data_IF_050408985847
#
_entry.id   IF_050408985847
#
_cell.length_a   1.000
_cell.length_b   1.000
_cell.length_c   1.000
_cell.angle_alpha   90.00
_cell.angle_beta   90.00
_cell.angle_gamma   90.00
#
_symmetry.space_group_name_H-M   'P 1'
#
loop_
_entity.id
_entity.type
_entity.pdbx_description
1 polymer ?
#
# COMPACT_ATOMS: atom_id res chain seq x y z
N UNK A 1 -6.28 9.64 -0.61
CA UNK A 1 -5.01 9.19 -0.97
C UNK A 1 -3.87 9.84 -0.15
N UNK A 2 -3.39 8.94 1.12
CA UNK A 2 -2.08 9.51 1.79
C UNK A 2 -1.03 8.94 1.12
N UNK A 3 -0.77 9.83 0.12
CA UNK A 3 0.83 9.56 -0.64
C UNK A 3 1.80 9.04 -0.09
N UNK A 4 2.01 10.17 0.57
CA UNK A 4 3.18 10.30 1.66
C UNK A 4 3.18 9.04 2.37
N UNK A 5 2.36 8.90 3.50
CA UNK A 5 2.41 7.08 3.98
C UNK A 5 2.61 6.08 2.59
N UNK A 6 2.07 6.17 2.05
CA UNK A 6 2.20 4.87 1.06
C UNK A 6 3.65 4.70 0.56
N UNK A 7 4.44 5.88 0.28
CA UNK A 7 5.49 5.91 -0.29
C UNK A 7 6.70 5.53 1.16
N UNK A 8 6.65 6.24 2.36
CA UNK A 8 7.42 6.07 3.27
C UNK A 8 7.34 4.30 3.50
N UNK A 9 6.23 3.12 3.55
CA UNK A 9 5.87 2.13 3.93
C UNK A 9 6.43 1.29 2.93
N UNK A 10 5.96 1.91 1.64
CA UNK A 10 6.73 0.88 0.41
C UNK A 10 8.36 1.16 0.01
N UNK A 11 8.92 2.36 1.25
CA UNK A 11 10.48 2.42 0.67
C UNK A 11 10.74 1.15 1.98
N UNK A 12 10.17 0.95 3.08
CA UNK A 12 10.50 0.45 4.55
C UNK A 12 10.40 -0.58 4.63
N UNK A 13 9.34 -1.38 3.82
CA UNK A 13 8.92 -3.04 3.66
C UNK A 13 9.08 -3.73 2.95
N UNK A 14 9.37 -4.76 2.61
CA UNK A 14 9.49 -5.80 1.22
C UNK A 14 7.93 -6.31 1.10
N UNK A 15 7.59 -6.28 -0.19
CA UNK A 15 5.89 -6.85 -0.64
C UNK A 15 5.40 -7.89 0.50
N UNK A 16 6.63 -8.96 0.64
CA UNK A 16 6.14 -10.19 1.94
C UNK A 16 5.90 -9.55 3.47
N UNK A 17 6.47 -8.48 3.75
CA UNK A 17 6.41 -8.04 4.72
C UNK A 17 4.85 -7.00 4.62
N UNK A 18 4.70 -6.59 4.05
CA UNK A 18 3.50 -5.95 3.77
C UNK A 18 2.20 -6.86 3.74
N UNK A 19 2.43 -7.86 2.59
CA UNK A 19 1.38 -8.52 2.70
C UNK A 19 0.78 -9.10 4.66
N UNK A 20 2.09 -9.53 5.27
CA UNK A 20 1.97 -9.80 6.35
C UNK A 20 1.38 -9.04 7.28
N UNK A 21 1.74 -7.88 7.10
CA UNK A 21 0.81 -6.66 8.12
C UNK A 21 -0.65 -6.59 7.67
N UNK A 22 -0.91 -6.64 6.08
CA UNK A 22 -2.46 -6.44 6.07
C UNK A 22 -3.15 -7.94 6.61
N UNK A 23 -2.64 -9.14 6.20
CA UNK A 23 -2.67 -9.96 7.15
C UNK A 23 -3.39 -10.20 8.85
N UNK A 24 -2.13 -9.24 9.62
CA UNK A 24 -2.05 -9.21 10.91
C UNK A 24 -3.32 -8.21 11.15
N UNK A 25 -3.53 -7.04 10.53
CA UNK A 25 -4.50 -5.95 10.63
C UNK A 25 -5.73 -6.21 10.14
N UNK A 26 -6.17 -7.59 9.60
CA UNK A 26 -7.52 -8.34 9.45
C UNK A 26 -7.33 -8.72 10.37
N UNK A 27 -6.78 -9.65 11.16
CA UNK A 27 -6.76 -10.62 12.38
C UNK A 27 -6.84 -9.91 13.95
N UNK A 28 -6.24 -8.44 14.04
CA UNK A 28 -5.94 -7.95 15.08
C UNK A 28 -6.51 -6.23 15.05
N UNK A 29 -8.02 -6.61 14.27
CA UNK A 29 -9.01 -5.37 14.34
C UNK A 29 -7.66 -3.83 14.22
N UNK A 30 -6.97 -4.05 13.08
CA UNK A 30 -6.29 -2.47 12.00
C UNK A 30 -4.61 -2.64 13.36
N UNK A 31 -4.39 -3.49 14.28
CA UNK A 31 -3.13 -3.37 14.91
C UNK A 31 -1.96 -4.47 14.15
N UNK A 32 -0.81 -3.60 13.53
CA UNK A 32 0.52 -4.27 13.11
C UNK A 32 1.53 -3.48 13.19
N UNK A 33 2.61 -4.29 12.68
CA UNK A 33 3.64 -3.35 13.06
C UNK A 33 4.65 -2.79 11.82
N UNK A 34 3.48 -2.44 10.91
CA UNK A 34 4.05 -1.92 9.84
C UNK A 34 3.09 -0.18 9.97
N UNK A 35 1.77 0.17 10.25
CA UNK A 35 1.34 0.64 10.54
C UNK A 35 -0.01 0.65 11.70
N UNK A 36 -0.77 1.41 12.59
CA UNK A 36 -1.54 0.83 13.49
C UNK A 36 -2.31 2.30 12.89
N UNK A 37 -3.79 1.92 12.88
CA UNK A 37 -4.71 3.24 12.76
C UNK A 37 -5.88 2.15 13.30
N UNK A 38 -7.16 3.31 13.79
CA UNK A 38 -8.04 2.23 14.17
C UNK A 38 -9.00 1.96 13.49
N UNK A 39 -9.35 2.22 12.40
CA UNK A 39 -9.87 2.29 10.98
C UNK A 39 -9.16 1.40 10.52
N UNK A 40 -9.72 -0.50 10.30
CA UNK A 40 -9.35 -1.94 10.05
C UNK A 40 -8.71 -1.59 8.44
N UNK A 41 -10.42 -0.53 7.62
CA UNK A 41 -10.64 -0.36 6.37
C UNK A 41 -8.89 0.71 5.88
N UNK A 42 -8.96 1.58 6.90
CA UNK A 42 -8.10 2.24 6.38
C UNK A 42 -6.82 1.74 6.08
N UNK A 43 -6.26 0.76 7.26
CA UNK A 43 -5.26 0.45 7.68
C UNK A 43 -4.69 -0.34 6.45
N UNK A 44 -5.48 -1.79 6.11
CA UNK A 44 -5.59 -2.31 4.64
C UNK A 44 -5.46 -1.69 3.66
N UNK A 45 -6.48 -0.76 2.90
CA UNK A 45 -6.18 -0.38 1.92
C UNK A 45 -4.80 0.79 1.69
N UNK A 46 -4.26 1.18 2.99
CA UNK A 46 -3.01 1.88 2.64
C UNK A 46 -1.72 1.05 2.66
N UNK A 47 -1.72 0.06 3.47
CA UNK A 47 -0.72 -1.18 3.41
C UNK A 47 -0.73 -1.95 1.38
N UNK A 48 -1.77 -2.27 1.50
CA UNK A 48 -2.21 -2.86 -0.11
C UNK A 48 -2.08 -1.83 -1.07
N UNK A 49 -1.97 -0.67 -1.25
CA UNK A 49 -1.55 0.16 -1.89
C UNK A 49 0.35 0.46 -1.99
N UNK A 50 0.42 0.50 -0.66
CA UNK A 50 2.06 0.58 -0.56
C UNK A 50 2.70 -0.96 -0.89
N UNK A 51 2.41 -1.57 -0.63
CA UNK A 51 2.45 -3.30 -1.60
C UNK A 51 2.59 -3.23 -2.48
N UNK A 52 1.92 -2.90 -3.60
CA UNK A 52 1.24 -2.90 -4.93
C UNK A 52 2.49 -1.39 -5.76
N UNK A 53 2.85 -0.39 -4.82
CA UNK A 53 3.86 0.47 -5.25
C UNK A 53 5.63 -0.39 -4.86
N UNK A 54 5.62 -1.34 -3.83
CA UNK A 54 6.79 -1.91 -3.31
C UNK A 54 7.37 -2.67 -4.56
N UNK A 55 6.03 -3.86 -5.15
CA UNK A 55 6.20 -4.26 -6.05
C UNK A 55 6.56 -3.66 -7.65
N UNK A 56 5.66 -2.82 -7.95
CA UNK A 56 6.36 -2.35 -9.04
C UNK A 56 7.60 -1.65 -8.65
N UNK A 57 8.09 -1.21 -7.89
CA UNK A 57 9.43 -0.75 -7.71
C UNK A 57 10.40 -2.12 -8.24
N UNK A 58 10.49 -3.34 -7.46
CA UNK A 58 10.49 -4.73 -7.83
C UNK A 58 10.85 -5.17 -9.29
N UNK A 59 9.77 -4.70 -10.29
CA UNK A 59 9.96 -4.39 -11.29
C UNK A 59 10.82 -3.54 -12.20
N UNK A 60 11.35 -2.68 -11.52
CA UNK A 60 12.28 -1.52 -12.03
C UNK A 60 11.55 -0.07 -12.20
N UNK A 61 10.59 -0.03 -11.86
CA UNK A 61 9.76 1.48 -11.65
C UNK A 61 10.24 2.24 -11.28
N UNK A 62 10.95 3.86 -11.02
CA UNK A 62 11.10 4.15 -10.48
C UNK A 62 9.75 4.88 -9.48
N UNK A 63 9.95 5.28 -7.90
CA UNK A 63 8.87 5.08 -6.95
C UNK A 63 7.98 6.47 -7.66
N UNK A 64 8.33 7.30 -8.40
CA UNK A 64 7.33 8.41 -8.62
C UNK A 64 6.39 7.76 -9.69
N UNK A 65 6.83 7.07 -10.86
CA UNK A 65 6.72 5.96 -11.94
C UNK A 65 5.23 5.15 -11.11
N UNK A 66 6.00 4.13 -9.81
CA UNK A 66 5.07 3.35 -9.37
C UNK A 66 3.87 4.20 -8.88
N UNK A 67 3.70 5.31 -8.23
CA UNK A 67 3.10 5.77 -7.53
C UNK A 67 2.24 6.44 -8.66
N UNK A 68 2.49 6.60 -9.42
CA UNK A 68 1.62 7.24 -11.12
C UNK A 68 0.89 6.23 -11.68
N UNK A 69 1.55 5.00 -12.06
CA UNK A 69 1.05 3.34 -12.18
C UNK A 69 0.13 2.94 -11.17
N UNK A 70 0.09 2.65 -9.94
CA UNK A 70 -0.70 2.89 -8.62
C UNK A 70 -1.79 3.99 -8.88
N UNK A 71 -2.06 5.19 -9.53
CA UNK A 71 -3.10 6.07 -9.48
C UNK A 71 -3.85 5.83 -10.80
N UNK A 72 -3.11 5.50 -11.82
CA UNK A 72 -3.74 4.99 -13.24
C UNK A 72 -4.75 3.62 -12.71
N UNK A 73 -3.90 2.89 -12.23
CA UNK A 73 -5.19 1.30 -11.98
C UNK A 73 -6.22 1.71 -11.16
N UNK A 74 -6.23 2.74 -10.33
CA UNK A 74 -7.27 3.01 -9.16
C UNK A 74 -8.28 3.97 -10.13
N UNK A 75 -8.23 4.70 -11.04
CA UNK A 75 -8.78 5.42 -12.07
C UNK A 75 -9.73 4.62 -12.91
N UNK A 76 -9.15 3.54 -13.26
CA UNK A 76 -9.40 2.47 -14.09
C UNK A 76 -10.62 1.91 -13.90
N UNK A 77 -10.36 1.49 -12.33
CA UNK A 77 -10.99 0.84 -11.60
C UNK A 77 -12.93 1.46 -11.42
N UNK A 78 -11.86 2.88 -11.08
CA UNK A 78 -13.36 3.61 -10.87
C UNK A 78 -14.13 4.71 -11.38
N UNK A 79 -13.70 3.70 -12.59
CA UNK A 79 -14.46 4.20 -14.07
C UNK A 79 -14.32 6.03 -14.54
N UNK A 80 -13.02 6.51 -14.01
CA UNK A 80 -12.93 8.10 -14.09
C UNK A 80 -11.88 7.92 -15.45
N UNK A 81 -12.12 7.12 -16.42
CA UNK A 81 -10.93 7.14 -17.37
C UNK A 81 -12.36 7.48 -19.15
#
# INVERSE_FOLDING_TARGET
MNIKEIKELAKKFTPQQLENCITQAIQNEGKNKCYTNDDILEVVNTLAKAQTVRELMEQGYSEIEAIRELARRIRKVQGAE
#
